data_IF_436672210447
#
_entry.id   IF_436672210447
#
_cell.length_a   1.000
_cell.length_b   1.000
_cell.length_c   1.000
_cell.angle_alpha   90.00
_cell.angle_beta   90.00
_cell.angle_gamma   90.00
#
_symmetry.space_group_name_H-M   'P 1'
#
loop_
_entity.id
_entity.type
_entity.pdbx_description
1 polymer ?
#
# COMPACT_ATOMS: atom_id res chain seq x y z
N UNK A 1 24.10 -27.05 -51.29
CA UNK A 1 24.31 -26.34 -50.22
C UNK A 1 25.05 -25.36 -50.67
N UNK A 2 26.33 -25.39 -50.57
CA UNK A 2 27.55 -24.25 -50.53
C UNK A 2 26.74 -23.08 -51.16
N UNK A 3 26.18 -23.29 -52.61
CA UNK A 3 25.23 -21.84 -53.25
C UNK A 3 24.22 -21.05 -52.04
N UNK A 4 23.50 -22.21 -51.41
CA UNK A 4 22.61 -21.29 -50.45
C UNK A 4 23.46 -20.50 -49.30
N UNK A 5 25.17 -21.00 -48.69
CA UNK A 5 25.77 -20.83 -47.29
C UNK A 5 25.91 -19.15 -48.07
N UNK A 6 26.31 -19.18 -48.79
CA UNK A 6 26.92 -18.00 -50.05
C UNK A 6 26.35 -17.03 -49.98
N UNK A 7 24.74 -17.25 -50.53
CA UNK A 7 23.63 -16.45 -50.67
C UNK A 7 23.08 -16.07 -48.83
N UNK A 8 23.53 -16.41 -47.88
CA UNK A 8 23.18 -16.46 -46.60
C UNK A 8 23.91 -15.01 -46.36
N UNK A 9 25.51 -15.31 -46.79
CA UNK A 9 27.14 -14.46 -46.10
C UNK A 9 26.72 -13.17 -47.13
N UNK A 10 26.33 -13.71 -48.74
CA UNK A 10 25.70 -11.87 -49.25
C UNK A 10 24.82 -11.27 -48.65
N UNK A 11 23.95 -11.63 -48.31
CA UNK A 11 22.46 -11.16 -47.00
C UNK A 11 23.03 -10.65 -46.30
N UNK A 12 23.82 -11.33 -45.21
CA UNK A 12 24.34 -10.74 -43.68
C UNK A 12 25.46 -9.51 -44.14
N UNK A 13 26.03 -9.49 -44.82
CA UNK A 13 26.69 -8.62 -45.50
C UNK A 13 25.96 -7.21 -45.53
N UNK A 14 25.31 -7.20 -46.71
CA UNK A 14 24.44 -6.13 -47.28
C UNK A 14 23.33 -5.45 -45.75
N UNK A 15 22.90 -6.44 -45.19
CA UNK A 15 22.18 -5.84 -43.54
C UNK A 15 23.08 -5.15 -42.58
N UNK A 16 24.67 -5.60 -42.33
CA UNK A 16 25.56 -5.08 -41.22
C UNK A 16 25.84 -3.64 -42.17
N UNK A 17 25.76 -3.65 -43.18
CA UNK A 17 26.29 -2.37 -44.17
C UNK A 17 25.06 -1.27 -44.22
N UNK A 18 23.75 -1.96 -44.24
CA UNK A 18 22.66 -1.02 -44.28
C UNK A 18 22.20 -0.34 -42.91
N UNK A 19 22.62 -0.95 -42.04
CA UNK A 19 22.17 -0.68 -40.55
C UNK A 19 23.92 -0.06 -40.48
N UNK A 20 23.57 1.01 -40.33
CA UNK A 20 25.12 1.55 -39.53
C UNK A 20 24.93 1.29 -37.81
N UNK A 21 25.79 0.37 -37.64
CA UNK A 21 26.14 0.29 -35.55
C UNK A 21 26.31 1.72 -35.69
N UNK A 22 25.13 2.28 -35.48
CA UNK A 22 25.57 3.58 -34.41
C UNK A 22 26.02 3.54 -33.08
N UNK A 23 27.42 4.45 -32.77
CA UNK A 23 27.95 4.33 -31.71
C UNK A 23 27.16 4.04 -30.32
N UNK A 24 27.02 3.58 -29.27
CA UNK A 24 26.41 3.00 -28.13
C UNK A 24 26.51 4.34 -27.15
N UNK A 25 25.30 5.31 -27.81
CA UNK A 25 25.44 6.50 -27.27
C UNK A 25 25.05 6.09 -26.24
N UNK A 26 25.72 6.29 -24.60
CA UNK A 26 25.13 6.33 -23.27
C UNK A 26 23.77 7.05 -23.27
N UNK A 27 22.97 6.65 -22.34
CA UNK A 27 21.82 7.41 -22.42
C UNK A 27 22.16 8.86 -21.79
N UNK A 28 22.42 8.52 -20.65
CA UNK A 28 23.07 10.12 -19.99
C UNK A 28 23.55 11.35 -21.09
N UNK A 29 24.24 10.56 -22.50
CA UNK A 29 25.04 11.97 -23.12
C UNK A 29 24.20 12.17 -24.19
N UNK A 30 22.91 11.99 -24.31
CA UNK A 30 21.86 12.30 -24.86
C UNK A 30 20.89 13.09 -24.53
N UNK A 31 20.72 12.77 -23.55
CA UNK A 31 19.99 13.94 -22.12
C UNK A 31 20.61 15.06 -21.91
N UNK A 32 22.21 14.78 -22.09
CA UNK A 32 22.87 16.05 -21.40
C UNK A 32 22.85 16.87 -23.05
N UNK A 33 22.87 17.00 -23.34
CA UNK A 33 23.14 17.17 -25.04
C UNK A 33 22.02 18.11 -25.69
N UNK A 34 20.84 17.27 -25.60
CA UNK A 34 19.28 17.54 -26.02
C UNK A 34 18.80 18.61 -24.87
N UNK A 35 18.90 18.46 -23.18
CA UNK A 35 18.20 18.94 -22.73
C UNK A 35 19.00 19.94 -21.39
N UNK A 36 20.42 19.81 -21.95
CA UNK A 36 21.61 20.79 -20.97
C UNK A 36 21.21 20.02 -19.44
N UNK A 37 21.09 18.92 -19.23
CA UNK A 37 20.98 18.49 -17.78
C UNK A 37 22.23 18.04 -17.56
N UNK A 38 23.28 18.58 -16.71
CA UNK A 38 24.54 17.94 -16.11
C UNK A 38 24.41 16.53 -15.42
N UNK A 39 24.90 15.73 -15.56
CA UNK A 39 24.82 14.34 -15.37
C UNK A 39 25.48 14.83 -13.93
N UNK A 40 24.64 14.76 -12.67
CA UNK A 40 25.14 14.55 -11.12
C UNK A 40 26.24 13.76 -10.62
N UNK A 41 27.20 13.56 -10.18
CA UNK A 41 28.58 13.59 -9.78
C UNK A 41 28.19 12.39 -8.59
N UNK A 42 27.14 12.76 -7.67
CA UNK A 42 26.71 11.84 -6.72
C UNK A 42 25.09 11.07 -7.16
N UNK A 43 24.74 9.72 -7.23
CA UNK A 43 23.59 9.31 -7.40
C UNK A 43 22.84 9.10 -5.91
N UNK A 44 22.22 9.99 -5.33
CA UNK A 44 21.20 10.56 -4.32
C UNK A 44 20.48 9.67 -4.38
N UNK A 45 20.26 7.74 -4.37
CA UNK A 45 18.86 7.50 -4.60
C UNK A 45 18.23 7.20 -3.28
N UNK A 46 16.92 8.03 -3.00
CA UNK A 46 16.41 7.86 -1.68
C UNK A 46 15.73 6.24 -1.79
N UNK A 47 16.46 5.09 -1.88
CA UNK A 47 15.69 3.81 -1.79
C UNK A 47 14.95 3.85 -0.64
N UNK A 48 13.31 3.72 -0.37
CA UNK A 48 12.52 3.68 0.73
C UNK A 48 13.64 2.40 1.62
N UNK A 49 13.89 2.31 2.75
CA UNK A 49 14.63 1.00 3.53
C UNK A 49 13.73 -0.05 3.77
N UNK A 50 12.96 -0.49 3.89
CA UNK A 50 11.60 -1.41 3.77
C UNK A 50 10.23 -0.52 4.20
N UNK A 51 9.63 -1.06 2.86
CA UNK A 51 8.28 -0.72 3.45
C UNK A 51 7.36 -2.31 4.34
N UNK A 52 6.92 -1.78 5.73
CA UNK A 52 6.52 -2.62 6.31
C UNK A 52 5.68 -2.98 6.09
N UNK A 53 4.98 -4.32 5.75
CA UNK A 53 3.80 -4.81 5.24
C UNK A 53 2.19 -4.52 6.30
N UNK A 54 2.44 -2.89 6.40
CA UNK A 54 0.65 -2.78 7.40
C UNK A 54 -0.27 -3.56 6.97
N UNK A 55 -0.72 -4.68 7.52
CA UNK A 55 -1.69 -5.44 7.33
C UNK A 55 -1.51 -6.43 7.05
N UNK A 56 -0.22 -7.21 7.25
CA UNK A 56 -0.01 -8.73 7.26
C UNK A 56 -0.78 -9.50 8.26
N UNK A 57 -2.57 -9.61 7.62
CA UNK A 57 -3.42 -10.97 7.81
C UNK A 57 -2.58 -12.65 7.51
N UNK A 58 -1.86 -13.02 9.19
CA UNK A 58 -1.77 -14.23 8.47
C UNK A 58 -3.12 -14.89 8.36
N UNK A 59 -2.41 -16.08 7.25
CA UNK A 59 -3.11 -17.24 6.90
C UNK A 59 -4.30 -17.77 7.89
N UNK A 60 -4.18 -17.57 9.32
CA UNK A 60 -5.22 -17.98 9.97
C UNK A 60 -6.32 -16.82 10.42
N UNK A 61 -5.70 -15.91 10.24
CA UNK A 61 -6.78 -14.82 10.45
C UNK A 61 -7.19 -14.27 9.47
N UNK A 62 -7.00 -14.61 8.16
CA UNK A 62 -7.77 -14.79 6.83
C UNK A 62 -8.99 -15.93 6.87
N UNK A 63 -8.20 -16.98 7.30
CA UNK A 63 -9.38 -18.04 7.61
C UNK A 63 -10.42 -18.41 8.56
N UNK A 64 -10.34 -16.93 9.45
CA UNK A 64 -11.40 -17.17 10.76
C UNK A 64 -12.48 -16.97 9.78
N UNK A 65 -13.90 -17.39 10.00
CA UNK A 65 -14.85 -17.13 9.61
C UNK A 65 -15.41 -15.72 9.76
N UNK A 66 -15.70 -15.04 8.76
CA UNK A 66 -16.34 -13.46 9.00
C UNK A 66 -17.84 -13.49 9.57
N UNK A 67 -17.93 -13.25 10.92
CA UNK A 67 -19.23 -12.56 11.35
C UNK A 67 -20.36 -11.55 10.47
N UNK A 68 -21.31 -12.18 10.53
CA UNK A 68 -22.23 -11.41 9.80
C UNK A 68 -22.92 -10.44 10.40
N UNK A 69 -23.29 -9.12 10.24
CA UNK A 69 -23.76 -8.05 11.21
C UNK A 69 -24.48 -8.68 11.51
N UNK A 70 -25.68 -9.36 11.44
CA UNK A 70 -26.71 -9.91 12.36
C UNK A 70 -26.14 -10.37 13.57
N UNK A 71 -24.96 -11.54 13.61
CA UNK A 71 -24.18 -12.36 14.11
C UNK A 71 -23.54 -11.15 15.48
N UNK A 72 -23.15 -10.28 14.56
CA UNK A 72 -22.36 -9.51 15.35
C UNK A 72 -23.26 -8.53 16.40
N UNK A 73 -24.50 -8.52 15.88
CA UNK A 73 -25.49 -7.62 17.05
C UNK A 73 -26.51 -8.43 17.60
N UNK A 74 -26.43 -9.75 17.77
CA UNK A 74 -26.85 -10.48 18.57
C UNK A 74 -25.72 -10.66 19.70
N UNK A 75 -24.72 -10.45 19.10
CA UNK A 75 -22.99 -10.82 20.25
C UNK A 75 -23.52 -9.33 21.09
N UNK A 76 -23.74 -8.02 21.10
CA UNK A 76 -23.80 -6.53 21.44
C UNK A 76 -25.04 -7.17 22.31
N UNK A 77 -25.95 -7.76 21.81
CA UNK A 77 -27.56 -7.87 22.46
C UNK A 77 -27.16 -8.33 23.89
N UNK A 78 -26.38 -9.92 23.83
CA UNK A 78 -26.09 -10.81 25.17
C UNK A 78 -25.11 -10.09 25.67
N UNK A 79 -24.54 -8.87 26.17
CA UNK A 79 -23.43 -8.34 26.28
C UNK A 79 -24.56 -7.80 27.71
N UNK A 80 -24.18 -8.21 28.92
CA UNK A 80 -24.62 -7.99 30.20
C UNK A 80 -24.56 -6.27 30.28
N UNK A 81 -25.92 -5.60 31.09
CA UNK A 81 -25.54 -4.13 31.30
C UNK A 81 -24.72 -3.97 32.45
N UNK A 82 -23.58 -3.42 32.58
CA UNK A 82 -23.04 -2.70 33.47
C UNK A 82 -23.87 -1.44 33.80
N UNK A 83 -23.52 -1.37 35.51
CA UNK A 83 -23.71 -0.34 36.03
C UNK A 83 -22.63 0.63 35.88
N UNK A 84 -23.02 1.79 35.75
CA UNK A 84 -22.36 3.04 35.58
C UNK A 84 -21.99 3.42 37.05
N UNK A 85 -20.67 3.96 37.09
CA UNK A 85 -19.81 4.10 38.78
C UNK A 85 -19.84 5.30 39.27
N UNK A 86 -20.88 6.18 38.39
CA UNK A 86 -20.89 7.31 38.98
C UNK A 86 -22.88 7.70 39.43
N UNK A 87 -23.40 7.43 37.81
CA UNK A 87 -24.84 7.57 37.64
C UNK A 87 -25.82 6.77 38.40
N UNK A 88 -25.12 5.38 38.48
CA UNK A 88 -25.27 4.28 38.87
C UNK A 88 -26.01 3.41 38.56
N UNK A 89 -26.61 3.95 36.90
CA UNK A 89 -27.85 3.23 35.69
C UNK A 89 -27.06 2.56 35.11
N UNK A 90 -28.04 1.36 35.08
CA UNK A 90 -27.14 -0.24 34.25
C UNK A 90 -27.46 -0.06 32.62
N UNK A 91 -26.40 0.88 32.29
CA UNK A 91 -25.96 1.00 30.65
C UNK A 91 -24.65 0.29 30.31
N UNK A 92 -24.91 -0.20 28.84
CA UNK A 92 -23.14 -0.25 28.15
C UNK A 92 -22.86 1.10 27.71
N UNK A 93 -23.70 2.06 27.47
CA UNK A 93 -23.56 3.44 26.72
C UNK A 93 -22.19 4.02 27.24
N UNK A 94 -22.04 4.06 28.40
CA UNK A 94 -20.97 4.89 29.16
C UNK A 94 -21.02 4.34 30.38
N UNK A 95 -19.40 4.87 30.56
CA UNK A 95 -19.15 4.10 31.97
C UNK A 95 -18.72 5.11 32.95
N UNK A 96 -18.10 4.89 34.14
CA UNK A 96 -17.83 6.14 34.89
C UNK A 96 -16.96 7.32 34.65
N UNK A 97 -16.11 7.17 33.55
CA UNK A 97 -15.30 8.17 32.77
C UNK A 97 -16.22 8.82 31.67
N UNK A 98 -16.89 8.12 31.30
CA UNK A 98 -17.91 8.67 30.26
C UNK A 98 -18.86 9.33 30.29
N UNK A 99 -19.56 8.96 31.80
CA UNK A 99 -20.86 9.77 32.36
C UNK A 99 -21.35 11.09 31.77
N UNK A 100 -22.34 11.39 31.30
CA UNK A 100 -22.89 12.48 31.05
C UNK A 100 -22.97 13.01 31.91
N UNK A 101 -23.52 12.78 33.24
CA UNK A 101 -23.53 13.65 34.27
C UNK A 101 -22.33 13.69 35.36
N UNK A 102 -21.36 12.74 34.98
CA UNK A 102 -19.77 13.27 35.54
C UNK A 102 -19.03 14.48 34.79
N UNK A 103 -18.59 15.70 35.95
CA UNK A 103 -18.13 16.57 35.57
C UNK A 103 -16.60 16.69 35.10
N UNK A 104 -16.18 15.41 35.54
CA UNK A 104 -14.53 14.76 35.13
C UNK A 104 -14.64 14.12 33.96
N UNK A 105 -15.61 13.87 33.60
CA UNK A 105 -15.99 12.94 32.48
C UNK A 105 -14.65 13.14 31.08
N UNK A 106 -13.96 12.81 30.70
CA UNK A 106 -12.77 12.23 29.78
C UNK A 106 -13.30 12.81 28.19
N UNK A 107 -15.05 12.27 28.08
CA UNK A 107 -15.17 12.02 27.29
C UNK A 107 -16.58 11.85 27.17
N UNK A 108 -17.72 13.39 27.18
CA UNK A 108 -19.17 13.23 27.02
C UNK A 108 -19.15 12.07 26.01
N UNK A 109 -20.78 11.25 25.85
CA UNK A 109 -21.37 10.39 25.09
C UNK A 109 -21.65 11.00 24.12
N UNK A 110 -21.65 11.20 23.06
CA UNK A 110 -22.19 11.36 21.68
C UNK A 110 -23.57 11.35 22.31
N UNK A 111 -24.98 12.29 21.92
CA UNK A 111 -26.33 12.49 22.00
C UNK A 111 -26.98 11.28 20.74
N UNK A 112 -28.14 10.36 21.50
CA UNK A 112 -28.51 9.42 20.36
C UNK A 112 -29.35 10.71 19.58
N UNK A 113 -29.21 10.73 18.30
CA UNK A 113 -29.67 11.29 17.66
C UNK A 113 -31.42 10.56 16.86
N UNK A 114 -32.35 10.98 17.50
CA UNK A 114 -33.41 9.78 16.81
C UNK A 114 -33.94 10.47 15.98
#
# INVERSE_FOLDING_TARGET
>A
MEDFVEKLKKLKTEVEAEVPNHPSIETGDVIGEHYAISKPNEKTVNNPTRVGNKGNITEKERNKRRKSEKEKALGVKKKQNKKCGFCGVKTNLHTKTTCPDNPNARRKPKPIVS
#
